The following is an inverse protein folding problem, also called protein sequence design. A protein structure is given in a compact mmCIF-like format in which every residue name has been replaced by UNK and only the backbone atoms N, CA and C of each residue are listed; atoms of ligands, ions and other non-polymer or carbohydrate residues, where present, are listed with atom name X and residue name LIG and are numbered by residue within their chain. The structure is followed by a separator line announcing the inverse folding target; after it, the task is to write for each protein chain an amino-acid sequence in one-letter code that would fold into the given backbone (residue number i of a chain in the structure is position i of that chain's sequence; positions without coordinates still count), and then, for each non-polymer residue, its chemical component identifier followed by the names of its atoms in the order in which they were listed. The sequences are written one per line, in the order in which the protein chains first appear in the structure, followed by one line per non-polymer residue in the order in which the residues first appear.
data_IF_970891865576
#
_entry.id   IF_970891865576
#
_cell.length_a   1.000
_cell.length_b   1.000
_cell.length_c   1.000
_cell.angle_alpha   90.00
_cell.angle_beta   90.00
_cell.angle_gamma   90.00
#
_symmetry.space_group_name_H-M   'P 1'
#
loop_
_entity.id
_entity.type
_entity.pdbx_description
1 polymer ?
#
# COMPACT_ATOMS: atom_id res chain seq x y z
N UNK A 1 16.97 12.20 -13.36
CA UNK A 1 16.25 11.78 -12.47
C UNK A 1 15.54 13.22 -11.98
N UNK A 2 14.49 13.70 -13.30
CA UNK A 2 13.81 15.03 -13.18
C UNK A 2 12.06 15.10 -12.16
N UNK A 3 12.07 15.57 -11.54
CA UNK A 3 10.86 16.09 -11.02
C UNK A 3 9.69 14.96 -10.48
N UNK A 4 10.02 14.51 -9.07
CA UNK A 4 8.89 14.32 -8.01
C UNK A 4 8.60 15.58 -7.97
N UNK A 5 7.93 16.29 -8.27
CA UNK A 5 6.68 17.22 -7.80
C UNK A 5 5.83 17.42 -6.29
N UNK A 6 6.06 16.13 -6.08
CA UNK A 6 5.69 15.58 -4.98
C UNK A 6 6.45 15.70 -3.34
N UNK A 7 7.78 15.42 -4.12
CA UNK A 7 9.20 15.11 -2.88
C UNK A 7 9.05 14.37 -2.10
N UNK A 8 8.12 13.24 -2.29
CA UNK A 8 7.51 12.07 -1.49
C UNK A 8 8.92 10.50 -1.78
N UNK A 9 9.70 11.08 -0.52
CA UNK A 9 10.93 10.36 -0.64
C UNK A 9 10.82 8.66 -0.19
N UNK A 10 9.47 8.42 0.29
CA UNK A 10 8.63 6.91 0.70
C UNK A 10 7.38 6.80 0.55
N UNK A 11 6.96 6.29 -0.86
CA UNK A 11 5.88 6.04 -1.58
C UNK A 11 4.98 4.84 -0.91
N UNK A 12 6.18 3.84 -0.20
CA UNK A 12 5.55 2.73 0.61
C UNK A 12 4.84 3.29 1.98
N UNK A 13 5.67 4.20 2.49
CA UNK A 13 5.15 5.16 3.92
C UNK A 13 5.52 4.50 5.18
N UNK A 14 7.01 3.82 4.59
CA UNK A 14 8.06 3.07 5.90
C UNK A 14 8.28 4.40 6.87
N UNK A 15 8.37 4.01 8.01
CA UNK A 15 8.90 5.56 8.89
C UNK A 15 10.48 5.88 8.91
N UNK A 16 10.72 7.15 8.66
CA UNK A 16 11.77 7.45 8.27
C UNK A 16 12.37 7.47 10.10
N UNK A 17 12.38 6.48 11.23
CA UNK A 17 12.87 6.66 12.32
C UNK A 17 13.34 5.21 12.09
N UNK A 18 13.30 4.47 11.59
CA UNK A 18 13.55 2.86 11.29
C UNK A 18 14.24 2.86 10.21
N UNK A 19 15.61 2.73 10.24
CA UNK A 19 16.80 2.33 9.37
C UNK A 19 16.32 1.00 8.67
N UNK A 20 16.15 1.21 7.16
CA UNK A 20 15.87 0.44 5.91
C UNK A 20 16.72 0.41 5.17
N UNK A 21 17.74 -1.23 4.81
CA UNK A 21 18.54 -1.27 4.18
C UNK A 21 18.10 -1.64 2.62
N UNK A 22 17.52 -1.07 1.55
CA UNK A 22 17.47 -0.84 0.07
C UNK A 22 18.28 -1.61 -0.23
N UNK A 23 18.25 -2.45 -1.03
CA UNK A 23 19.22 -3.39 -1.86
C UNK A 23 18.46 -3.02 -3.33
N UNK A 24 16.66 -3.05 -3.43
CA UNK A 24 16.23 -2.65 -4.64
C UNK A 24 15.41 -1.84 -4.63
N UNK A 25 14.79 -1.61 -5.84
CA UNK A 25 13.75 -0.56 -5.82
C UNK A 25 12.82 -1.08 -6.92
N UNK A 26 11.94 -0.97 -6.60
CA UNK A 26 11.20 -0.99 -7.70
C UNK A 26 10.12 -0.11 -8.06
N UNK A 27 9.51 0.44 -9.21
CA UNK A 27 8.89 1.17 -9.91
C UNK A 27 7.42 1.28 -9.43
N UNK A 28 6.82 0.22 -9.29
CA UNK A 28 5.39 -0.55 -8.97
C UNK A 28 5.38 -1.40 -7.62
N UNK A 29 4.11 -1.66 -7.47
CA UNK A 29 3.97 -2.11 -5.98
C UNK A 29 3.98 -3.83 -6.87
N UNK A 30 3.46 -4.39 -7.93
CA UNK A 30 3.10 -5.41 -8.55
C UNK A 30 4.81 -5.44 -8.60
N UNK A 31 5.39 -5.41 -9.09
CA UNK A 31 7.16 -5.39 -9.46
C UNK A 31 7.70 -5.85 -8.16
N UNK A 32 7.25 -5.05 -7.19
CA UNK A 32 7.91 -5.36 -5.62
C UNK A 32 7.43 -6.61 -5.16
N UNK A 33 6.27 -7.21 -5.98
CA UNK A 33 5.42 -8.03 -4.94
C UNK A 33 6.24 -9.41 -5.69
N UNK A 34 6.25 -9.39 -7.00
CA UNK A 34 6.87 -10.51 -7.48
C UNK A 34 7.89 -11.02 -7.18
N UNK A 35 9.11 -9.68 -7.17
CA UNK A 35 10.52 -9.76 -6.05
C UNK A 35 10.22 -10.51 -5.09
N UNK A 36 9.34 -9.79 -4.18
CA UNK A 36 9.10 -10.97 -2.79
C UNK A 36 8.73 -12.05 -3.21
N UNK A 37 7.87 -12.75 -4.22
CA UNK A 37 7.63 -14.58 -4.70
C UNK A 37 8.84 -14.68 -4.82
N UNK A 38 9.63 -14.00 -5.79
CA UNK A 38 10.67 -14.66 -6.04
C UNK A 38 11.81 -14.83 -4.85
N UNK A 39 11.23 -14.42 -3.94
CA UNK A 39 12.47 -14.46 -2.12
C UNK A 39 13.71 -13.91 -2.54
N UNK A 40 13.71 -12.73 -3.06
CA UNK A 40 15.05 -11.90 -3.19
C UNK A 40 14.91 -10.56 -1.96
N UNK A 41 13.66 -10.66 -1.96
CA UNK A 41 13.45 -9.89 -0.93
C UNK A 41 12.33 -9.30 -0.06
N UNK A 42 11.99 -8.88 1.05
CA UNK A 42 10.69 -8.25 1.84
C UNK A 42 10.41 -7.23 1.00
N UNK A 43 9.15 -6.78 1.23
CA UNK A 43 8.73 -5.70 0.51
C UNK A 43 7.40 -5.10 2.34
N UNK A 44 7.41 -3.76 2.71
CA UNK A 44 6.77 -2.90 3.37
C UNK A 44 5.47 -2.06 2.08
N UNK A 45 3.98 -2.87 2.93
CA UNK A 45 3.21 -2.82 1.98
C UNK A 45 1.87 -2.76 2.83
N UNK A 46 0.49 -1.98 2.15
CA UNK A 46 -0.70 -1.85 3.10
C UNK A 46 -1.24 -3.67 3.37
N UNK A 47 -1.90 -3.84 4.24
CA UNK A 47 -2.41 -5.58 4.34
C UNK A 47 -3.19 -5.68 3.27
N UNK A 48 -4.34 -5.18 2.75
CA UNK A 48 -5.35 -5.03 1.79
C UNK A 48 -4.71 -5.62 0.45
N UNK A 49 -3.30 -5.02 0.25
CA UNK A 49 -2.98 -5.41 -0.83
C UNK A 49 -2.25 -6.77 -0.85
N UNK A 50 -1.69 -7.61 0.05
CA UNK A 50 -1.15 -8.98 0.46
C UNK A 50 -2.51 -9.83 0.28
N UNK A 51 -3.44 -9.38 0.82
CA UNK A 51 -4.70 -10.12 0.95
C UNK A 51 -5.35 -10.65 -0.70
N UNK A 52 -5.66 -9.28 -1.32
CA UNK A 52 -5.93 -9.46 -2.61
C UNK A 52 -4.78 -10.06 -3.61
N UNK A 53 -3.38 -10.06 -3.41
CA UNK A 53 -2.46 -10.93 -4.08
C UNK A 53 -2.55 -12.02 -3.90
N UNK A 54 -2.68 -12.48 -2.48
CA UNK A 54 -2.60 -14.10 -1.86
C UNK A 54 -3.65 -15.08 -2.66
N UNK A 55 -4.84 -13.85 -2.93
CA UNK A 55 -6.14 -14.35 -3.33
C UNK A 55 -6.14 -15.24 -4.47
N UNK A 56 -5.36 -14.65 -5.44
CA UNK A 56 -4.97 -14.90 -6.61
C UNK A 56 -3.55 -15.81 -7.03
N UNK A 57 -2.88 -15.88 -5.39
CA UNK A 57 -1.86 -16.46 -5.93
C UNK A 57 -2.31 -18.08 -5.83
N UNK A 58 -1.34 -19.21 -6.43
CA UNK A 58 -1.43 -20.74 -5.98
C UNK A 58 -0.51 -21.00 -4.38
N UNK A 59 -1.01 -21.53 -3.52
CA UNK A 59 -0.99 -21.87 -2.28
C UNK A 59 0.67 -21.36 -1.88
N UNK A 60 1.65 -22.33 -2.57
CA UNK A 60 2.90 -22.55 -2.63
C UNK A 60 3.38 -20.95 -2.89
N UNK A 61 2.73 -19.55 -3.48
CA UNK A 61 3.29 -18.54 -4.11
C UNK A 61 3.14 -17.48 -3.70
N UNK A 62 2.07 -17.81 -2.14
CA UNK A 62 1.10 -16.82 -1.65
C UNK A 62 2.87 -16.47 -0.38
N UNK A 63 2.33 -14.85 -0.57
CA UNK A 63 3.33 -13.93 0.38
C UNK A 63 2.77 -14.65 1.93
N UNK A 64 4.07 -13.96 2.85
CA UNK A 64 3.40 -14.30 4.38
C UNK A 64 4.29 -13.34 4.68
N UNK A 65 3.75 -12.40 6.11
CA UNK A 65 4.63 -11.69 6.78
C UNK A 65 5.40 -12.11 7.64
N UNK A 66 6.67 -11.16 7.18
CA UNK A 66 7.54 -11.73 8.55
C UNK A 66 7.78 -11.60 9.67
N UNK A 67 7.38 -12.49 11.19
CA UNK A 67 7.91 -12.63 12.16
C UNK A 67 8.60 -11.87 12.68
N UNK A 68 7.72 -10.83 12.55
CA UNK A 68 8.65 -9.55 13.81
C UNK A 68 8.62 -9.40 14.88
N UNK A 69 9.65 -9.14 16.31
CA UNK A 69 9.89 -9.05 17.37
C UNK A 69 8.37 -8.01 18.00
N UNK A 70 8.19 -8.22 18.37
CA UNK A 70 6.40 -7.33 19.27
C UNK A 70 6.84 -5.83 18.98
N UNK A 71 7.84 -5.00 19.77
CA UNK A 71 8.46 -4.21 19.68
C UNK A 71 8.28 -3.41 18.26
N UNK A 72 9.30 -4.35 17.43
CA UNK A 72 9.39 -3.96 15.99
C UNK A 72 8.57 -3.85 15.20
N UNK A 73 7.33 -4.56 15.39
CA UNK A 73 6.32 -4.89 14.65
C UNK A 73 5.46 -3.02 14.94
N UNK A 74 5.44 -3.00 16.47
CA UNK A 74 4.57 -1.55 16.69
C UNK A 74 4.98 -0.19 15.91
N UNK A 75 6.64 -0.37 15.90
CA UNK A 75 7.25 0.97 15.42
C UNK A 75 6.95 0.84 13.70
N UNK A 76 7.11 -0.42 13.12
CA UNK A 76 6.67 -0.35 11.60
C UNK A 76 5.27 -0.44 11.56
N UNK A 77 4.08 -0.36 11.96
CA UNK A 77 2.67 -0.55 11.96
C UNK A 77 2.41 1.32 11.63
N UNK A 78 2.04 1.79 10.18
CA UNK A 78 1.56 2.49 9.89
C UNK A 78 0.63 2.96 9.62
N UNK A 79 -0.71 3.56 9.84
CA UNK A 79 -1.72 4.05 9.43
C UNK A 79 -1.58 5.11 8.33
N UNK A 80 -2.44 4.86 7.43
CA UNK A 80 -2.21 5.81 5.97
C UNK A 80 -4.20 6.37 5.71
N UNK A 81 -4.72 7.38 6.04
CA UNK A 81 -5.82 7.64 5.13
C UNK A 81 -5.43 7.26 3.92
N UNK A 82 -6.70 7.03 2.84
CA UNK A 82 -7.26 7.17 1.27
C UNK A 82 -8.37 8.43 1.07
N UNK A 83 -7.66 8.92 0.43
CA UNK A 83 -8.90 9.82 -0.15
C UNK A 83 -9.35 9.97 -1.37
N UNK A 84 -10.29 10.49 -1.29
CA UNK A 84 -11.40 10.57 -2.75
C UNK A 84 -11.05 11.97 -3.13
N UNK A 85 -10.01 12.59 -4.38
CA UNK A 85 -9.67 13.68 -4.31
C UNK A 85 -10.88 13.98 -5.55
N UNK A 86 -10.95 15.62 -6.15
CA UNK A 86 -11.55 16.34 -7.24
C UNK A 86 -10.79 17.47 -7.24
N UNK A 87 -10.77 17.93 -8.32
CA UNK A 87 -10.50 19.34 -8.12
C UNK A 87 -10.84 20.39 -7.79
N UNK A 88 -10.14 21.20 -7.73
CA UNK A 88 -11.14 22.47 -6.58
C UNK A 88 -11.46 23.16 -7.52
N UNK A 89 -11.39 23.71 -9.09
CA UNK A 89 -12.02 24.05 -9.55
C UNK A 89 -13.28 23.38 -10.25
N UNK A 90 -13.75 22.37 -10.07
CA UNK A 90 -14.93 21.39 -10.33
C UNK A 90 -15.99 21.19 -9.29
N UNK A 91 -16.91 21.29 -9.20
CA UNK A 91 -18.47 21.07 -9.11
C UNK A 91 -18.23 19.44 -8.54
N UNK A 92 -19.37 19.20 -7.77
CA UNK A 92 -19.14 17.97 -7.21
C UNK A 92 -20.53 17.14 -8.35
N UNK A 93 -20.50 16.66 -9.33
CA UNK A 93 -21.01 16.36 -10.48
C UNK A 93 -21.86 14.59 -9.42
N UNK A 94 -23.62 14.86 -9.55
CA UNK A 94 -24.59 13.73 -9.72
C UNK A 94 -23.32 12.16 -9.63
N UNK A 95 -22.89 12.25 -10.64
CA UNK A 95 -21.82 11.35 -11.36
C UNK A 95 -20.89 10.99 -9.64
N UNK A 96 -20.24 11.87 -9.57
CA UNK A 96 -19.42 12.00 -8.72
C UNK A 96 -19.99 11.34 -7.27
N UNK A 97 -20.95 11.72 -6.59
CA UNK A 97 -22.14 11.71 -5.50
C UNK A 97 -22.50 10.08 -5.61
N UNK A 98 -22.32 9.57 -6.49
CA UNK A 98 -23.13 8.64 -6.93
C UNK A 98 -22.01 7.47 -6.67
N UNK A 99 -20.60 7.25 -7.17
CA UNK A 99 -19.84 7.08 -7.11
C UNK A 99 -19.02 7.07 -5.35
N UNK A 100 -18.54 8.17 -5.09
CA UNK A 100 -18.28 8.36 -3.55
C UNK A 100 -19.15 7.67 -2.38
N UNK A 101 -20.17 7.36 -2.65
CA UNK A 101 -21.55 6.98 -2.06
C UNK A 101 -21.06 5.17 -1.97
N UNK A 102 -20.56 4.72 -3.13
CA UNK A 102 -20.83 3.55 -3.57
C UNK A 102 -19.39 2.83 -2.93
N UNK A 103 -18.35 4.02 -3.15
CA UNK A 103 -16.92 3.50 -2.65
C UNK A 103 -16.56 3.46 -0.92
N UNK A 104 -17.24 4.45 -0.34
CA UNK A 104 -17.68 4.81 1.09
C UNK A 104 -18.48 2.68 1.39
N UNK A 105 -19.63 2.50 0.91
CA UNK A 105 -20.69 1.92 1.28
C UNK A 105 -19.38 0.42 1.19
N UNK A 106 -19.07 0.27 0.25
CA UNK A 106 -17.52 -1.21 0.26
C UNK A 106 -16.58 -1.31 0.96
N UNK A 107 -16.38 -0.05 0.68
CA UNK A 107 -14.75 0.30 2.30
C UNK A 107 -15.13 0.55 3.21
N UNK A 108 -16.44 0.81 4.25
CA UNK A 108 -16.47 0.80 5.23
C UNK A 108 -16.78 -0.77 5.98
N UNK A 109 -17.33 -1.80 5.17
CA UNK A 109 -17.87 -2.96 5.44
C UNK A 109 -16.10 -3.57 5.20
N UNK A 110 -15.23 -2.99 5.07
CA UNK A 110 -13.82 -3.76 5.12
C UNK A 110 -13.06 -3.88 6.63
N UNK A 111 -13.58 -3.24 7.35
CA UNK A 111 -12.91 -2.65 8.73
C UNK A 111 -14.02 -3.35 9.69
N UNK A 112 -14.88 -4.19 9.64
CA UNK A 112 -15.89 -4.83 11.17
C UNK A 112 -15.11 -6.42 10.55
#
# INVERSE_FOLDING_TARGET
MKDNHLSIRNRDGWSPRLERLTRFRASSASLALEMARAGVCAVYVPEFLIAHANERAPKGHQLSYLDLPPRRRAEEKSLRDVFLVKRASEDESKAMRAVTRIVRQVCKKAVD
#
